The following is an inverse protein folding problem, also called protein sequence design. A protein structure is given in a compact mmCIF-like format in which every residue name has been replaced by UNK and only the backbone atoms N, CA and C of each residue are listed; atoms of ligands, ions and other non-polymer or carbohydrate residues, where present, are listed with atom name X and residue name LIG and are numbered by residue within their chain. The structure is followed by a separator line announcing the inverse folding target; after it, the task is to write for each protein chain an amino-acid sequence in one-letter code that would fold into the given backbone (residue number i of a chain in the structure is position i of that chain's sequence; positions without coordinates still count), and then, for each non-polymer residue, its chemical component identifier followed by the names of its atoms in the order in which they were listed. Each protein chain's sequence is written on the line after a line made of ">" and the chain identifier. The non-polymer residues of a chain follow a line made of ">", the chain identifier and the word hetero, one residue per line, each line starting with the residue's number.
data_IF_930340266029
#
_entry.id   IF_930340266029
#
_cell.length_a   1.000
_cell.length_b   1.000
_cell.length_c   1.000
_cell.angle_alpha   90.00
_cell.angle_beta   90.00
_cell.angle_gamma   90.00
#
_symmetry.space_group_name_H-M   'P 1'
#
loop_
_entity.id
_entity.type
_entity.pdbx_description
1 polymer ?
#
# COMPACT_ATOMS: atom_id res chain seq x y z
N UNK A 1 56.96 -46.01 16.99
CA UNK A 1 57.47 -47.19 17.74
C UNK A 1 57.07 -47.27 19.37
N UNK A 2 55.48 -48.21 19.63
CA UNK A 2 55.26 -48.35 20.89
C UNK A 2 53.89 -48.51 21.52
N UNK A 3 53.43 -50.00 20.75
CA UNK A 3 52.07 -50.03 20.98
C UNK A 3 51.71 -51.06 22.25
N UNK A 4 51.50 -50.52 22.47
CA UNK A 4 50.27 -51.84 23.63
C UNK A 4 48.47 -51.79 23.58
N UNK A 5 48.03 -52.59 22.89
CA UNK A 5 47.42 -53.92 23.76
C UNK A 5 47.37 -54.04 25.28
N UNK A 6 45.88 -54.39 25.48
CA UNK A 6 44.72 -55.33 25.16
C UNK A 6 43.74 -55.70 26.59
N UNK A 7 42.68 -56.22 26.69
CA UNK A 7 42.09 -56.90 27.25
C UNK A 7 40.94 -55.94 28.06
N UNK A 8 39.64 -55.91 28.02
CA UNK A 8 38.39 -56.90 28.34
C UNK A 8 38.85 -57.11 29.70
N UNK A 9 37.48 -57.04 30.16
CA UNK A 9 36.76 -58.31 31.26
C UNK A 9 35.53 -57.50 30.94
N UNK A 10 34.59 -58.96 31.11
CA UNK A 10 32.99 -59.02 31.32
C UNK A 10 32.48 -59.06 32.77
N UNK A 11 31.48 -59.21 32.93
CA UNK A 11 30.96 -59.66 34.31
C UNK A 11 29.89 -58.44 34.74
N UNK A 12 29.17 -58.58 35.67
CA UNK A 12 27.67 -59.14 35.60
C UNK A 12 26.73 -58.55 36.51
N UNK A 13 25.19 -58.49 36.39
CA UNK A 13 24.53 -58.07 37.52
C UNK A 13 24.11 -56.79 37.61
N UNK A 14 22.68 -56.42 37.50
CA UNK A 14 21.67 -56.90 37.67
C UNK A 14 21.46 -55.81 39.23
N UNK A 15 20.05 -55.18 38.96
CA UNK A 15 19.71 -54.37 40.17
C UNK A 15 18.37 -53.44 39.43
N UNK A 16 17.03 -54.18 39.63
CA UNK A 16 16.35 -53.83 39.16
C UNK A 16 15.87 -52.50 40.33
N UNK A 17 15.15 -51.58 39.66
CA UNK A 17 14.60 -50.37 40.14
C UNK A 17 13.33 -49.64 39.44
N UNK A 18 12.46 -50.29 39.75
CA UNK A 18 10.81 -49.29 39.42
C UNK A 18 10.67 -48.46 39.58
N UNK A 19 11.14 -47.13 39.28
CA UNK A 19 10.57 -45.93 39.61
C UNK A 19 9.09 -45.64 38.83
N UNK A 20 8.03 -45.95 39.28
CA UNK A 20 7.03 -45.09 38.67
C UNK A 20 6.76 -44.22 38.51
N UNK A 21 7.58 -43.33 37.66
CA UNK A 21 7.57 -42.01 37.18
C UNK A 21 5.81 -41.43 36.93
N UNK A 22 4.93 -41.08 37.54
CA UNK A 22 3.97 -40.56 37.56
C UNK A 22 4.70 -39.33 36.24
N UNK A 23 3.71 -39.31 35.00
CA UNK A 23 3.58 -38.10 34.04
C UNK A 23 2.58 -37.13 34.53
N UNK A 24 2.93 -36.44 35.20
CA UNK A 24 2.33 -34.81 35.10
C UNK A 24 2.71 -34.06 33.67
N UNK A 25 1.45 -33.43 33.34
CA UNK A 25 1.60 -32.96 31.75
C UNK A 25 2.78 -31.53 31.90
N UNK A 26 3.86 -31.35 31.11
CA UNK A 26 4.72 -30.04 31.57
C UNK A 26 3.78 -28.86 31.18
N UNK A 27 3.65 -28.17 31.88
CA UNK A 27 3.31 -27.25 31.97
C UNK A 27 4.46 -26.19 31.21
N UNK A 28 4.07 -26.19 29.63
CA UNK A 28 5.42 -24.91 29.37
C UNK A 28 5.39 -23.61 29.48
N UNK A 29 5.80 -23.02 30.61
CA UNK A 29 6.55 -21.53 31.11
C UNK A 29 7.08 -21.13 30.18
N UNK A 30 6.72 -20.09 29.14
CA UNK A 30 6.66 -19.06 27.84
C UNK A 30 6.70 -17.65 29.05
N UNK A 31 8.23 -17.79 29.66
CA UNK A 31 8.19 -15.74 29.88
C UNK A 31 9.11 -15.28 28.83
N UNK A 32 8.45 -14.57 28.20
CA UNK A 32 9.57 -13.86 27.15
C UNK A 32 8.44 -13.19 26.41
N UNK A 33 8.38 -11.68 26.38
CA UNK A 33 7.40 -10.62 25.58
C UNK A 33 7.56 -10.32 24.23
N UNK A 34 6.36 -10.25 23.96
CA UNK A 34 6.08 -9.24 22.52
C UNK A 34 4.43 -9.34 22.80
N UNK A 35 4.11 -7.96 23.19
CA UNK A 35 2.57 -7.81 22.54
C UNK A 35 2.38 -7.59 21.28
N UNK A 36 2.61 -8.66 20.99
CA UNK A 36 1.45 -9.00 19.43
C UNK A 36 0.48 -8.69 19.70
N UNK A 37 -0.27 -7.01 19.40
CA UNK A 37 -2.09 -7.00 19.36
C UNK A 37 -2.34 -7.67 18.06
N UNK A 38 -3.02 -8.58 18.30
CA UNK A 38 -3.39 -9.24 16.95
C UNK A 38 -3.87 -8.09 16.00
N UNK A 39 -3.33 -7.45 15.32
CA UNK A 39 -4.27 -6.43 13.70
C UNK A 39 -4.80 -7.48 13.27
N UNK A 40 -6.02 -7.78 13.34
CA UNK A 40 -6.73 -7.96 12.98
C UNK A 40 -6.93 -7.27 11.39
N UNK A 41 -5.95 -7.93 10.29
CA UNK A 41 -6.66 -7.70 8.69
C UNK A 41 -7.96 -7.62 8.67
N UNK A 42 -8.90 -7.03 9.11
CA UNK A 42 -10.33 -6.80 8.51
C UNK A 42 -10.36 -6.12 7.44
N UNK A 43 -9.64 -7.09 6.20
CA UNK A 43 -9.64 -6.03 4.95
C UNK A 43 -10.82 -6.55 3.92
N UNK A 44 -12.13 -7.07 5.35
CA UNK A 44 -13.71 -7.29 4.37
C UNK A 44 -13.72 -5.95 3.47
N UNK A 45 -14.19 -5.36 2.35
CA UNK A 45 -14.89 -4.78 1.88
C UNK A 45 -16.15 -4.07 2.59
N UNK A 46 -16.09 -3.90 3.53
CA UNK A 46 -17.25 -3.09 4.12
C UNK A 46 -18.46 -2.64 3.21
N UNK A 47 -19.26 -3.22 3.67
CA UNK A 47 -20.70 -3.36 2.51
C UNK A 47 -21.37 -1.30 2.78
N UNK A 48 -20.99 -0.67 1.54
CA UNK A 48 -21.07 0.49 1.95
C UNK A 48 -22.82 0.63 1.54
N UNK A 49 -22.98 1.53 2.52
CA UNK A 49 -24.31 2.34 3.23
C UNK A 49 -24.81 3.11 2.06
N UNK A 50 -23.88 3.49 0.75
CA UNK A 50 -24.58 4.76 -0.06
C UNK A 50 -24.14 3.88 -1.72
N UNK A 51 -25.35 3.61 -2.30
CA UNK A 51 -25.42 3.20 -3.90
C UNK A 51 -24.93 4.27 -4.56
N UNK A 52 -23.36 4.62 -5.22
CA UNK A 52 -23.58 5.61 -6.11
C UNK A 52 -24.10 5.57 -7.38
N UNK A 53 -24.84 4.71 -7.86
CA UNK A 53 -25.41 4.63 -8.98
C UNK A 53 -26.52 5.36 -8.91
N UNK A 54 -27.01 5.55 -8.28
CA UNK A 54 -28.20 6.42 -7.36
C UNK A 54 -27.93 8.11 -7.19
N UNK A 55 -26.89 8.47 -7.03
CA UNK A 55 -26.82 9.86 -7.49
C UNK A 55 -27.08 10.19 -8.41
N UNK A 56 -27.61 11.67 -8.14
CA UNK A 56 -27.79 12.60 -9.58
C UNK A 56 -26.37 13.08 -9.86
N UNK A 57 -25.66 13.63 -9.14
CA UNK A 57 -24.53 14.19 -9.10
C UNK A 57 -23.29 13.43 -9.71
N UNK A 58 -23.59 12.12 -9.48
CA UNK A 58 -22.61 11.26 -10.22
C UNK A 58 -22.97 10.79 -11.25
N UNK A 59 -23.71 11.17 -11.75
CA UNK A 59 -24.27 10.88 -13.41
C UNK A 59 -23.45 11.52 -14.04
N UNK A 60 -22.43 12.85 -14.30
CA UNK A 60 -21.54 13.15 -14.96
C UNK A 60 -22.98 13.94 -15.93
N UNK A 61 -21.85 13.89 -17.20
CA UNK A 61 -20.33 13.32 -17.38
C UNK A 61 -19.31 13.90 -16.49
N UNK A 62 -18.58 13.56 -16.44
CA UNK A 62 -17.10 13.53 -15.96
C UNK A 62 -16.29 13.86 -17.33
N UNK A 63 -15.52 15.12 -17.16
CA UNK A 63 -14.12 15.33 -18.29
C UNK A 63 -12.53 15.01 -18.06
N UNK A 64 -12.64 15.68 -16.54
CA UNK A 64 -11.65 15.19 -15.81
C UNK A 64 -11.71 14.11 -14.51
N UNK A 65 -10.57 14.04 -13.74
CA UNK A 65 -10.38 13.04 -12.74
C UNK A 65 -10.85 14.16 -11.39
N UNK A 66 -10.10 15.14 -11.27
CA UNK A 66 -10.59 16.59 -10.95
C UNK A 66 -12.01 16.66 -10.29
N UNK A 67 -12.74 16.70 -11.63
CA UNK A 67 -14.45 17.27 -11.93
C UNK A 67 -15.37 16.08 -10.88
N UNK A 68 -14.44 14.87 -10.60
CA UNK A 68 -15.06 13.38 -10.88
C UNK A 68 -14.74 13.90 -8.81
N UNK A 69 -13.57 14.35 -8.62
CA UNK A 69 -13.51 14.46 -6.78
C UNK A 69 -14.04 15.58 -6.22
N UNK A 70 -14.12 16.84 -6.84
CA UNK A 70 -15.57 17.88 -6.53
C UNK A 70 -16.93 17.69 -6.41
N UNK A 71 -17.07 16.38 -7.26
CA UNK A 71 -18.40 15.52 -7.41
C UNK A 71 -18.42 14.62 -5.68
N UNK A 72 -17.54 14.09 -5.66
CA UNK A 72 -17.27 13.01 -4.66
C UNK A 72 -17.45 14.22 -2.93
N UNK A 73 -17.12 15.56 -2.97
CA UNK A 73 -16.27 16.11 -2.09
C UNK A 73 -17.82 17.34 -1.92
N UNK A 74 -18.60 16.93 -2.39
CA UNK A 74 -20.29 17.44 -2.10
C UNK A 74 -20.69 16.85 -0.92
N UNK A 75 -20.44 15.71 -0.87
CA UNK A 75 -20.98 14.73 -0.38
C UNK A 75 -19.92 14.17 1.12
N UNK A 76 -18.66 13.91 0.65
CA UNK A 76 -17.74 13.74 1.18
C UNK A 76 -16.68 14.69 1.60
N UNK A 77 -16.68 15.97 2.17
CA UNK A 77 -16.75 17.50 2.22
C UNK A 77 -15.52 17.48 3.56
N UNK A 78 -14.98 16.28 4.15
CA UNK A 78 -13.79 16.18 5.43
C UNK A 78 -12.85 15.09 4.53
N UNK A 79 -13.48 14.17 3.44
CA UNK A 79 -12.73 13.12 2.49
C UNK A 79 -10.96 14.13 2.19
N UNK A 80 -11.50 14.65 1.45
CA UNK A 80 -9.66 15.18 1.33
C UNK A 80 -8.88 15.54 2.37
N UNK A 81 -9.50 16.33 2.79
CA UNK A 81 -8.81 16.98 4.16
C UNK A 81 -7.99 15.72 4.84
N UNK A 82 -8.78 14.48 5.23
CA UNK A 82 -8.41 13.57 5.51
C UNK A 82 -6.83 12.69 4.88
N UNK A 83 -7.44 12.78 3.90
CA UNK A 83 -6.06 11.99 2.65
C UNK A 83 -4.99 12.86 2.54
N UNK A 84 -4.87 14.55 2.31
CA UNK A 84 -3.91 15.26 2.69
C UNK A 84 -3.05 15.23 3.81
N UNK A 85 -3.50 14.83 4.70
CA UNK A 85 -2.80 14.59 5.90
C UNK A 85 -1.85 13.42 6.09
N UNK A 86 -2.03 12.72 5.11
CA UNK A 86 -1.60 11.82 5.21
C UNK A 86 -0.12 11.72 4.20
N UNK A 87 0.55 10.15 4.68
CA UNK A 87 1.90 9.88 3.60
C UNK A 87 1.65 9.81 2.28
N UNK A 88 0.40 9.35 1.60
CA UNK A 88 -0.21 9.39 0.26
C UNK A 88 -0.32 10.12 -0.84
N UNK A 89 -0.46 11.94 -0.06
CA UNK A 89 -0.79 12.57 -0.48
C UNK A 89 0.49 13.55 -0.37
N UNK A 90 1.03 13.64 0.78
CA UNK A 90 2.37 14.20 1.38
C UNK A 90 3.42 13.49 0.83
N UNK A 91 3.64 12.56 0.73
CA UNK A 91 4.87 11.67 0.16
C UNK A 91 6.31 12.28 1.53
N UNK A 92 5.53 12.39 2.59
CA UNK A 92 6.55 13.35 3.74
C UNK A 92 6.16 12.16 4.64
N UNK A 93 7.22 11.57 5.61
CA UNK A 93 7.12 11.22 7.34
C UNK A 93 8.55 12.16 8.05
N UNK A 94 8.01 12.45 9.06
CA UNK A 94 8.98 12.42 10.11
C UNK A 94 9.56 11.64 10.60
N UNK A 95 11.30 10.99 10.73
CA UNK A 95 11.62 10.34 10.96
C UNK A 95 11.49 10.51 12.73
N UNK A 96 11.26 9.47 13.75
CA UNK A 96 10.81 9.89 14.93
C UNK A 96 12.30 9.84 15.80
N UNK A 97 13.27 8.80 14.76
CA UNK A 97 14.90 8.67 15.53
C UNK A 97 15.95 9.82 15.19
N UNK A 98 15.87 10.43 14.20
CA UNK A 98 16.77 11.29 13.76
C UNK A 98 15.74 13.05 13.41
N UNK A 99 14.48 12.84 13.54
CA UNK A 99 13.94 14.36 13.08
C UNK A 99 13.94 14.77 11.51
N UNK A 100 14.53 14.15 10.98
CA UNK A 100 14.59 14.48 9.59
C UNK A 100 13.24 13.86 8.76
N UNK A 101 12.93 14.68 7.67
CA UNK A 101 12.29 13.78 7.00
C UNK A 101 12.52 13.54 6.01
N UNK A 102 11.18 12.21 5.51
CA UNK A 102 11.85 11.29 4.88
C UNK A 102 10.88 11.13 3.92
N UNK A 103 10.66 9.73 2.76
CA UNK A 103 9.87 9.85 1.91
C UNK A 103 9.94 9.93 0.57
N UNK A 104 9.04 9.72 -0.40
CA UNK A 104 9.00 9.58 -1.48
C UNK A 104 9.96 11.03 -2.64
N UNK A 105 8.99 12.23 -1.82
CA UNK A 105 9.46 13.59 -1.64
C UNK A 105 10.83 13.67 -1.52
N UNK A 106 11.82 13.19 -0.41
CA UNK A 106 13.02 13.18 0.32
C UNK A 106 14.17 11.68 -0.21
N UNK A 107 14.04 11.02 -0.52
CA UNK A 107 14.19 9.98 -1.15
C UNK A 107 14.79 10.01 -2.14
N UNK A 108 16.27 9.71 -2.85
CA UNK A 108 16.51 8.89 -3.54
C UNK A 108 17.35 7.43 -3.64
N UNK A 109 17.43 6.69 -4.83
CA UNK A 109 17.36 5.87 -5.02
C UNK A 109 17.84 5.34 -6.62
N UNK A 110 18.59 4.09 -6.25
CA UNK A 110 19.22 3.11 -7.65
C UNK A 110 18.41 2.93 -8.80
N UNK A 111 16.87 3.48 -8.34
CA UNK A 111 16.25 2.78 -9.39
C UNK A 111 15.96 3.69 -10.60
N UNK A 112 14.88 5.28 -10.49
CA UNK A 112 14.54 6.00 -10.89
C UNK A 112 14.57 7.59 -10.17
N UNK A 113 15.98 6.94 -9.81
CA UNK A 113 16.54 8.21 -8.88
C UNK A 113 15.42 9.10 -7.60
N UNK A 114 15.31 10.08 -8.05
CA UNK A 114 14.47 10.77 -7.05
C UNK A 114 13.05 11.55 -8.11
N UNK A 115 12.13 11.90 -7.15
CA UNK A 115 10.62 12.20 -7.87
C UNK A 115 11.30 13.91 -8.75
N UNK A 116 12.48 14.68 -8.18
CA UNK A 116 12.95 15.85 -8.31
C UNK A 116 13.00 15.66 -9.85
N UNK A 117 13.55 14.37 -10.44
CA UNK A 117 13.90 14.49 -11.63
C UNK A 117 12.62 14.36 -12.91
N UNK A 118 11.33 13.96 -12.73
CA UNK A 118 10.71 13.20 -13.34
C UNK A 118 9.32 13.19 -12.67
N UNK A 119 8.82 14.44 -12.47
CA UNK A 119 8.05 14.22 -11.60
C UNK A 119 6.53 13.92 -12.38
N UNK A 120 6.05 13.90 -13.59
CA UNK A 120 4.95 13.61 -14.33
C UNK A 120 4.89 11.72 -14.47
N UNK A 121 6.14 11.06 -14.43
CA UNK A 121 6.14 9.71 -14.38
C UNK A 121 6.27 9.74 -12.93
N UNK A 122 6.59 10.06 -12.07
CA UNK A 122 6.83 9.49 -10.78
C UNK A 122 5.39 9.75 -9.87
N UNK A 123 4.39 10.18 -10.03
CA UNK A 123 3.30 11.07 -9.73
C UNK A 123 2.43 10.42 -10.37
N UNK A 124 2.33 9.25 -11.44
CA UNK A 124 1.30 8.41 -12.02
C UNK A 124 0.94 7.75 -10.38
N UNK A 125 1.77 7.04 -9.31
CA UNK A 125 1.38 6.61 -8.51
C UNK A 125 1.20 7.09 -7.00
N UNK A 126 1.14 8.54 -7.63
CA UNK A 126 0.44 9.76 -6.51
C UNK A 126 -0.71 9.63 -6.00
N UNK A 127 -1.12 9.61 -4.48
CA UNK A 127 -2.85 9.84 -4.81
C UNK A 127 -3.33 11.23 -5.10
N UNK A 128 -3.23 11.87 -6.43
CA UNK A 128 -3.44 12.43 -6.54
C UNK A 128 -3.21 12.88 -7.89
N UNK A 129 -3.69 13.95 -8.61
CA UNK A 129 -4.07 14.94 -10.25
C UNK A 129 -2.55 15.83 -10.15
N UNK A 130 -2.14 16.13 -11.60
CA UNK A 130 -1.95 17.32 -11.92
C UNK A 130 -0.26 17.73 -11.21
N UNK A 131 0.45 16.59 -9.67
CA UNK A 131 1.92 16.72 -9.92
C UNK A 131 2.72 16.70 -10.61
N UNK A 132 3.28 18.06 -11.40
CA UNK A 132 4.41 17.92 -12.93
C UNK A 132 4.78 18.65 -12.47
N UNK A 133 5.34 19.52 -10.99
CA UNK A 133 6.32 20.00 -11.50
C UNK A 133 6.87 20.63 -9.25
N UNK A 134 7.74 21.10 -9.04
CA UNK A 134 8.18 21.66 -7.95
C UNK A 134 7.05 22.39 -7.26
N UNK A 135 6.35 23.40 -7.91
CA UNK A 135 5.61 24.23 -7.75
C UNK A 135 3.53 23.39 -7.90
N UNK A 136 3.95 22.40 -7.27
CA UNK A 136 2.60 21.68 -7.47
C UNK A 136 1.61 22.19 -5.87
N UNK A 137 0.43 22.53 -5.85
CA UNK A 137 -0.08 23.65 -5.01
C UNK A 137 -1.29 21.73 -4.12
N UNK A 138 -0.40 21.44 -2.94
CA UNK A 138 -1.00 20.47 -1.98
C UNK A 138 -2.03 20.95 -1.11
N UNK A 139 -2.45 22.50 -1.63
CA UNK A 139 -4.02 22.59 -0.72
C UNK A 139 -5.13 22.19 -1.30
N UNK A 140 -5.24 22.39 -2.67
CA UNK A 140 -5.77 21.92 -3.61
C UNK A 140 -6.62 20.43 -3.69
N UNK A 141 -7.88 20.22 -2.64
CA UNK A 141 -8.57 19.02 -2.61
C UNK A 141 -8.77 18.36 -3.49
N UNK A 142 -9.56 18.93 -4.63
CA UNK A 142 -10.18 18.64 -5.99
C UNK A 142 -9.12 17.59 -6.66
N UNK A 143 -7.74 18.29 -6.18
CA UNK A 143 -6.75 17.21 -6.77
C UNK A 143 -6.32 16.13 -6.30
N UNK A 144 -7.24 15.62 -4.98
CA UNK A 144 -6.86 14.32 -4.45
C UNK A 144 -7.95 13.41 -5.28
N UNK A 145 -6.96 12.23 -5.83
CA UNK A 145 -7.09 11.11 -6.75
C UNK A 145 -8.20 10.13 -5.72
N UNK A 146 -9.30 9.80 -5.55
CA UNK A 146 -10.38 9.36 -4.64
C UNK A 146 -10.55 7.74 -5.39
N UNK A 147 -10.77 7.97 -6.74
CA UNK A 147 -10.76 6.63 -7.79
C UNK A 147 -9.42 5.21 -7.71
N UNK A 148 -8.34 5.99 -7.60
CA UNK A 148 -7.19 5.19 -7.11
C UNK A 148 -7.14 4.63 -6.42
N UNK A 149 -8.09 4.70 -5.19
CA UNK A 149 -8.37 3.30 -4.12
C UNK A 149 -9.30 3.10 -4.11
N UNK A 150 -11.07 3.59 -4.67
CA UNK A 150 -11.88 3.28 -4.79
C UNK A 150 -12.78 2.75 -5.61
N UNK A 151 -12.11 2.34 -6.95
CA UNK A 151 -12.69 1.91 -7.96
C UNK A 151 -13.26 0.32 -7.63
N UNK A 152 -14.17 0.36 -8.28
CA UNK A 152 -14.48 -1.38 -7.93
C UNK A 152 -14.89 -1.98 -9.26
N UNK A 153 -15.16 -1.31 -10.23
CA UNK A 153 -15.07 -1.95 -11.76
C UNK A 153 -13.79 -2.64 -11.97
N UNK A 154 -12.57 -1.95 -11.46
CA UNK A 154 -10.96 -2.40 -12.07
C UNK A 154 -10.80 -2.00 -13.55
N UNK A 155 -11.08 -0.74 -14.23
CA UNK A 155 -11.19 -0.24 -15.37
C UNK A 155 -10.21 0.97 -14.86
N UNK A 156 -10.38 1.98 -13.59
CA UNK A 156 -9.68 3.46 -13.75
C UNK A 156 -8.03 2.93 -13.48
N UNK A 157 -7.61 3.12 -14.32
CA UNK A 157 -5.76 3.68 -14.45
C UNK A 157 -5.14 4.87 -15.08
N UNK A 158 -4.15 5.38 -14.33
CA UNK A 158 -3.54 6.45 -14.41
C UNK A 158 -2.41 6.17 -15.82
N UNK A 159 -2.22 7.23 -16.22
CA UNK A 159 -1.45 7.15 -17.43
C UNK A 159 0.31 7.26 -16.85
N UNK A 160 1.14 6.11 -16.98
CA UNK A 160 2.42 6.33 -16.61
C UNK A 160 3.03 7.53 -16.82
N UNK A 161 2.55 8.68 -17.84
CA UNK A 161 3.73 9.78 -18.01
C UNK A 161 3.03 10.86 -17.94
N UNK A 162 1.43 11.01 -17.39
CA UNK A 162 0.54 12.22 -17.18
C UNK A 162 0.24 12.57 -15.73
N UNK A 163 1.60 13.24 -14.98
CA UNK A 163 1.17 13.45 -13.70
C UNK A 163 -0.03 12.88 -12.92
N UNK A 164 -0.22 12.04 -12.96
CA UNK A 164 -1.44 11.39 -11.84
C UNK A 164 -2.48 11.23 -12.87
N UNK A 165 -2.70 11.79 -13.97
CA UNK A 165 -3.98 11.82 -14.56
C UNK A 165 -3.97 10.23 -15.71
N UNK A 166 -6.08 9.76 -15.40
CA UNK A 166 -5.82 8.84 -16.48
C UNK A 166 -5.74 9.37 -17.88
N UNK A 167 -6.35 8.81 -18.94
CA UNK A 167 -6.49 8.92 -20.00
C UNK A 167 -7.93 9.99 -19.67
N UNK A 168 -7.90 10.68 -20.79
CA UNK A 168 -9.08 11.47 -20.96
C UNK A 168 -9.85 11.80 -22.61
N UNK A 169 -9.08 11.39 -23.92
CA UNK A 169 -9.00 11.30 -25.21
C UNK A 169 -8.33 9.86 -25.42
N UNK A 170 -8.15 9.32 -26.56
CA UNK A 170 -7.99 8.31 -27.60
C UNK A 170 -6.51 8.78 -27.97
N UNK A 171 -5.91 7.57 -27.50
CA UNK A 171 -4.31 8.33 -27.54
C UNK A 171 -3.43 6.58 -27.82
N UNK A 172 -2.91 6.46 -29.03
CA UNK A 172 -1.83 5.51 -28.89
C UNK A 172 -1.02 5.44 -27.77
N UNK A 173 -0.88 4.10 -27.95
CA UNK A 173 0.52 3.73 -26.24
C UNK A 173 1.02 2.44 -26.87
N UNK A 174 2.32 2.01 -26.43
CA UNK A 174 2.91 3.05 -26.26
C UNK A 174 3.68 3.93 -28.25
N UNK A 175 3.57 5.69 -27.87
CA UNK A 175 3.95 6.25 -29.53
C UNK A 175 4.39 4.88 -29.99
N UNK A 176 4.14 5.05 -31.52
CA UNK A 176 4.11 4.28 -32.85
C UNK A 176 4.23 3.35 -32.47
N UNK A 177 3.35 2.55 -31.93
CA UNK A 177 2.87 1.28 -31.23
C UNK A 177 1.54 0.73 -32.83
N UNK A 178 0.91 1.93 -33.33
CA UNK A 178 -0.26 1.49 -33.58
C UNK A 178 -1.42 1.61 -32.77
N UNK A 179 -1.16 0.94 -31.68
CA UNK A 179 -2.67 0.73 -30.75
C UNK A 179 -2.81 1.89 -30.28
N UNK A 180 -4.08 2.46 -30.26
CA UNK A 180 -5.02 3.21 -30.02
C UNK A 180 -5.52 2.76 -28.34
N UNK A 181 -5.43 3.23 -27.28
CA UNK A 181 -6.08 2.77 -25.80
C UNK A 181 -7.32 4.46 -25.30
N UNK A 182 -8.12 3.65 -24.91
CA UNK A 182 -9.48 4.36 -25.12
C UNK A 182 -9.39 5.02 -23.84
N UNK A 183 -10.13 5.80 -22.99
CA UNK A 183 -10.23 6.56 -21.82
C UNK A 183 -11.09 5.87 -21.06
N UNK A 184 -11.11 5.99 -19.39
CA UNK A 184 -12.30 5.20 -18.99
C UNK A 184 -13.43 5.48 -18.86
N UNK A 185 -14.06 5.41 -18.67
CA UNK A 185 -15.69 6.00 -18.33
C UNK A 185 -15.55 6.33 -16.96
N UNK A 186 -15.26 7.86 -16.49
CA UNK A 186 -15.30 8.10 -15.20
C UNK A 186 -16.93 8.31 -14.58
N UNK A 187 -17.59 8.51 -15.69
CA UNK A 187 -19.34 8.32 -14.78
C UNK A 187 -19.11 6.90 -14.47
N UNK A 188 -18.77 6.14 -15.12
CA UNK A 188 -19.31 4.66 -14.66
C UNK A 188 -18.71 4.52 -13.62
N UNK A 189 -17.22 4.71 -13.15
CA UNK A 189 -16.24 4.35 -12.36
C UNK A 189 -16.92 5.37 -10.90
N UNK A 190 -17.08 6.59 -10.89
CA UNK A 190 -17.77 7.03 -9.81
C UNK A 190 -18.61 6.71 -8.99
#
# INVERSE_FOLDING_TARGET
>A
MGTRTSGWHRWVGAALIIAASSLAPASTDTAGGAGGVPVAAAGGKAASTADHSKFKELQGPFKTGPEVTKACLACHNEASHQVMKSVHWTWEAISPTTGKKLGKQHAANNFCGSILSNEPRCTSCHAGYDWKDKNYDFTKQENVDCLACHDTTATYKKVPTDAGHPLYEPREMPKGSGKIVQPPDLTKIA
#
